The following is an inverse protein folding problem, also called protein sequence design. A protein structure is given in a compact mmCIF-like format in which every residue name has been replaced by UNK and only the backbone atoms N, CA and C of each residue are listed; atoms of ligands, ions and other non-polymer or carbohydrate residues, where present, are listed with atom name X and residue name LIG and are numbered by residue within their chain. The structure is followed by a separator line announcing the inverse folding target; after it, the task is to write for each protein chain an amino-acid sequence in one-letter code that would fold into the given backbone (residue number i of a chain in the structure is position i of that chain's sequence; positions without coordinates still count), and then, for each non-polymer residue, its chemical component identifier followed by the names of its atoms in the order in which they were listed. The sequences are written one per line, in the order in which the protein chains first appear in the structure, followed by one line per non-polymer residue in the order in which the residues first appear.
data_IF_441240467019
#
_entry.id   IF_441240467019
#
_cell.length_a   1.000
_cell.length_b   1.000
_cell.length_c   1.000
_cell.angle_alpha   90.00
_cell.angle_beta   90.00
_cell.angle_gamma   90.00
#
_symmetry.space_group_name_H-M   'P 1'
#
loop_
_entity.id
_entity.type
_entity.pdbx_description
1 polymer ?
#
# COMPACT_ATOMS: atom_id res chain seq x y z
N UNK A 1 21.58 -31.33 -76.41
CA UNK A 1 20.89 -31.96 -77.33
C UNK A 1 19.51 -32.28 -76.74
N UNK A 2 18.84 -31.60 -77.31
CA UNK A 2 17.01 -32.63 -77.46
C UNK A 2 16.29 -32.23 -76.01
N UNK A 3 14.91 -32.51 -75.99
CA UNK A 3 13.55 -31.54 -76.10
C UNK A 3 12.41 -32.18 -76.16
N UNK A 4 11.56 -31.09 -75.42
CA UNK A 4 9.92 -31.13 -75.32
C UNK A 4 9.75 -32.47 -74.41
N UNK A 5 7.87 -32.21 -74.26
CA UNK A 5 6.87 -30.94 -73.97
C UNK A 5 5.64 -32.01 -73.22
N UNK A 6 5.08 -31.29 -73.65
CA UNK A 6 3.87 -31.49 -72.93
C UNK A 6 2.97 -30.72 -71.82
N UNK A 7 2.56 -29.26 -72.12
CA UNK A 7 1.01 -29.20 -72.64
C UNK A 7 -0.04 -29.27 -72.06
N UNK A 8 -0.93 -28.96 -70.79
CA UNK A 8 -1.78 -27.88 -70.46
C UNK A 8 -3.13 -28.42 -70.86
N UNK A 9 -4.55 -27.88 -70.20
CA UNK A 9 -4.84 -26.80 -69.96
C UNK A 9 -5.26 -25.92 -68.13
N UNK A 10 -5.26 -25.32 -68.25
CA UNK A 10 -5.72 -23.75 -68.23
C UNK A 10 -7.55 -23.81 -68.44
N UNK A 11 -8.16 -23.16 -67.71
CA UNK A 11 -8.65 -22.12 -67.20
C UNK A 11 -10.04 -22.31 -66.25
N UNK A 12 -11.16 -21.01 -65.89
CA UNK A 12 -10.80 -20.04 -65.20
C UNK A 12 -11.14 -19.58 -63.62
N UNK A 13 -10.62 -18.88 -62.89
CA UNK A 13 -11.06 -17.53 -62.87
C UNK A 13 -12.41 -17.69 -61.78
N UNK A 14 -12.18 -16.62 -60.44
CA UNK A 14 -12.86 -15.86 -59.53
C UNK A 14 -12.40 -15.54 -58.40
N UNK A 15 -10.99 -14.97 -58.22
CA UNK A 15 -10.99 -14.09 -57.39
C UNK A 15 -11.01 -12.61 -57.43
N UNK A 16 -12.29 -12.30 -56.89
CA UNK A 16 -13.00 -10.77 -56.84
C UNK A 16 -14.37 -10.65 -56.30
N UNK A 17 -14.76 -11.55 -55.50
CA UNK A 17 -16.35 -11.34 -55.36
C UNK A 17 -16.68 -11.68 -53.82
N UNK A 18 -15.95 -11.69 -52.76
CA UNK A 18 -15.58 -11.69 -51.46
C UNK A 18 -15.29 -10.55 -50.32
N UNK A 19 -14.87 -9.30 -50.92
CA UNK A 19 -14.05 -8.38 -50.36
C UNK A 19 -15.78 -7.41 -50.87
N UNK A 20 -17.15 -7.72 -50.89
CA UNK A 20 -18.04 -6.45 -51.59
C UNK A 20 -19.49 -7.26 -50.70
N UNK A 21 -19.50 -8.44 -50.22
CA UNK A 21 -20.32 -8.21 -49.21
C UNK A 21 -20.58 -7.86 -47.82
N UNK A 22 -20.96 -6.65 -47.56
CA UNK A 22 -22.01 -6.39 -45.83
C UNK A 22 -20.93 -6.28 -45.02
N UNK A 23 -20.07 -5.16 -44.61
CA UNK A 23 -20.58 -3.90 -44.50
C UNK A 23 -21.83 -3.77 -43.67
N UNK A 24 -22.32 -4.27 -43.14
CA UNK A 24 -24.24 -3.99 -42.16
C UNK A 24 -24.11 -4.75 -40.88
N UNK A 25 -22.58 -5.00 -40.56
CA UNK A 25 -22.90 -5.48 -38.99
C UNK A 25 -21.86 -4.39 -37.38
N UNK A 26 -21.87 -3.00 -37.75
CA UNK A 26 -21.72 -2.17 -37.00
C UNK A 26 -22.53 -1.96 -35.96
N UNK A 27 -22.18 -2.31 -35.08
CA UNK A 27 -23.22 -1.56 -33.66
C UNK A 27 -23.21 0.21 -33.25
N UNK A 28 -23.99 0.36 -33.07
CA UNK A 28 -23.92 1.61 -32.90
C UNK A 28 -23.05 1.79 -31.36
N UNK A 29 -22.42 2.94 -31.83
CA UNK A 29 -21.57 3.24 -30.49
C UNK A 29 -22.23 3.82 -29.49
N UNK A 30 -22.08 3.21 -28.34
CA UNK A 30 -23.19 4.20 -26.92
C UNK A 30 -21.97 5.70 -27.17
N UNK A 31 -22.89 6.82 -27.50
CA UNK A 31 -22.87 8.23 -27.35
C UNK A 31 -22.48 8.50 -26.07
N UNK A 32 -21.37 8.86 -25.49
CA UNK A 32 -20.75 9.23 -24.55
C UNK A 32 -21.50 11.07 -23.97
N UNK A 33 -22.09 11.70 -23.55
CA UNK A 33 -22.12 12.96 -23.01
C UNK A 33 -20.91 13.19 -22.04
N UNK A 34 -20.08 14.30 -22.64
CA UNK A 34 -19.41 14.52 -21.84
C UNK A 34 -20.07 16.12 -21.22
N UNK A 35 -20.10 15.94 -19.35
CA UNK A 35 -21.47 16.75 -19.25
C UNK A 35 -19.94 17.49 -17.74
N UNK A 36 -18.74 18.26 -19.02
CA UNK A 36 -17.94 18.94 -18.01
C UNK A 36 -18.60 20.98 -18.00
N UNK A 37 -18.82 21.39 -16.58
CA UNK A 37 -19.09 22.58 -16.70
C UNK A 37 -18.57 22.35 -14.91
N UNK A 38 -17.65 23.20 -14.71
CA UNK A 38 -17.20 24.41 -14.29
C UNK A 38 -16.37 25.22 -14.16
N UNK A 39 -17.35 26.35 -14.20
CA UNK A 39 -16.66 27.61 -15.09
C UNK A 39 -15.83 28.42 -14.13
N UNK A 40 -14.52 28.32 -13.83
CA UNK A 40 -13.58 29.49 -13.39
C UNK A 40 -13.75 30.88 -14.22
N UNK A 41 -14.30 31.78 -13.78
CA UNK A 41 -14.54 33.26 -14.52
C UNK A 41 -13.07 33.79 -14.13
N UNK A 42 -12.59 33.90 -15.37
CA UNK A 42 -11.56 34.61 -15.61
C UNK A 42 -11.13 35.64 -16.04
N UNK A 43 -10.87 36.72 -14.64
CA UNK A 43 -11.39 38.17 -14.93
C UNK A 43 -10.03 38.70 -15.35
N UNK A 44 -9.85 38.85 -16.59
CA UNK A 44 -8.86 40.23 -17.72
C UNK A 44 -8.93 41.43 -17.29
N UNK A 45 -7.97 42.07 -16.58
CA UNK A 45 -7.28 43.86 -16.79
C UNK A 45 -6.23 43.24 -17.02
N UNK A 46 -6.00 43.41 -18.30
CA UNK A 46 -5.15 44.49 -19.39
C UNK A 46 -4.70 45.43 -18.64
N UNK A 47 -3.23 45.79 -18.60
CA UNK A 47 -1.92 45.56 -19.78
C UNK A 47 -1.03 45.90 -19.72
N UNK A 48 0.28 45.18 -20.55
CA UNK A 48 1.30 45.84 -20.98
C UNK A 48 2.24 46.85 -19.57
N UNK A 49 3.44 46.74 -19.72
CA UNK A 49 4.68 46.46 -20.60
C UNK A 49 5.92 46.49 -20.07
N UNK A 50 6.97 45.80 -20.40
CA UNK A 50 8.49 46.00 -20.17
C UNK A 50 9.34 46.15 -19.31
N UNK A 51 10.48 44.80 -19.63
CA UNK A 51 11.95 45.35 -19.73
C UNK A 51 12.57 44.41 -18.68
N UNK A 52 13.98 44.14 -19.10
CA UNK A 52 14.56 43.28 -18.61
C UNK A 52 16.25 44.15 -17.63
N UNK A 53 16.28 43.71 -16.52
CA UNK A 53 17.59 43.62 -16.02
C UNK A 53 17.95 43.61 -14.74
N UNK A 54 19.69 42.70 -14.69
CA UNK A 54 20.13 42.73 -13.33
C UNK A 54 19.97 43.67 -12.40
N UNK A 55 20.57 43.58 -10.91
CA UNK A 55 21.09 43.64 -9.98
C UNK A 55 21.17 43.13 -9.02
N UNK A 56 22.11 42.80 -7.92
CA UNK A 56 21.86 42.36 -6.86
C UNK A 56 21.75 43.32 -5.68
N UNK A 57 21.73 42.83 -4.37
CA UNK A 57 21.57 43.59 -2.95
C UNK A 57 19.87 44.79 -2.69
N UNK A 58 19.27 44.22 -1.88
CA UNK A 58 18.45 44.39 -1.06
C UNK A 58 17.61 43.39 -0.16
N UNK A 59 18.08 42.29 0.51
CA UNK A 59 17.36 41.94 1.65
C UNK A 59 16.92 43.08 2.82
N UNK A 60 15.56 43.52 3.10
CA UNK A 60 15.05 43.36 4.51
C UNK A 60 14.29 42.16 5.04
N UNK A 61 14.67 41.70 6.02
CA UNK A 61 14.33 40.66 7.14
C UNK A 61 12.94 40.47 7.25
N UNK A 62 12.32 39.61 6.55
CA UNK A 62 10.70 38.99 7.19
C UNK A 62 10.74 37.40 6.85
N UNK A 63 12.01 36.39 7.14
CA UNK A 63 11.61 35.24 7.32
C UNK A 63 11.84 34.85 8.92
N UNK A 64 11.84 35.61 10.02
CA UNK A 64 11.82 35.44 11.49
C UNK A 64 10.13 35.28 12.02
N UNK A 65 9.96 33.99 11.47
CA UNK A 65 8.80 33.81 12.78
C UNK A 65 7.69 32.62 11.52
N UNK A 66 8.55 31.21 11.32
CA UNK A 66 7.56 30.34 10.99
C UNK A 66 7.38 28.84 12.00
N UNK A 67 7.69 29.55 13.36
CA UNK A 67 7.59 28.47 14.28
C UNK A 67 6.09 28.41 14.89
N UNK A 68 5.41 29.52 14.60
CA UNK A 68 4.10 29.48 15.01
C UNK A 68 2.96 29.02 13.81
N UNK A 69 2.91 28.46 13.17
CA UNK A 69 1.56 28.05 11.95
C UNK A 69 1.23 26.87 12.52
N UNK A 70 1.42 26.04 13.82
CA UNK A 70 1.20 24.49 13.86
C UNK A 70 0.38 24.99 14.72
N UNK A 71 0.44 25.97 16.01
CA UNK A 71 0.09 25.86 17.02
C UNK A 71 -1.38 26.54 17.41
N UNK A 72 -1.67 27.03 16.92
CA UNK A 72 -3.31 27.33 16.97
C UNK A 72 -4.36 26.67 15.96
N UNK A 73 -4.93 25.66 15.94
CA UNK A 73 -6.62 25.15 15.50
C UNK A 73 -7.17 23.84 15.26
N UNK A 74 -7.17 23.45 16.88
CA UNK A 74 -8.13 22.36 16.66
C UNK A 74 -9.06 22.85 17.28
N UNK A 75 -10.53 23.52 17.39
CA UNK A 75 -11.56 23.51 18.22
C UNK A 75 -12.31 21.83 18.24
N UNK A 76 -11.85 21.69 19.61
CA UNK A 76 -12.65 20.57 20.41
C UNK A 76 -13.81 21.37 20.60
N UNK A 77 -15.14 21.28 19.55
CA UNK A 77 -16.15 21.17 19.89
C UNK A 77 -17.04 20.46 18.00
N UNK A 78 -17.06 19.08 18.70
CA UNK A 78 -18.32 18.18 17.86
C UNK A 78 -18.42 16.65 18.72
N UNK A 79 -19.07 17.57 19.66
CA UNK A 79 -20.14 16.79 20.13
C UNK A 79 -20.77 17.55 21.14
N UNK A 80 -22.04 18.22 21.18
CA UNK A 80 -22.46 18.79 22.38
C UNK A 80 -23.65 17.35 22.67
N UNK A 81 -23.28 16.35 23.46
CA UNK A 81 -24.64 15.71 24.40
C UNK A 81 -25.29 16.92 24.56
N UNK A 82 -26.59 16.83 24.64
CA UNK A 82 -27.77 17.34 25.00
C UNK A 82 -27.96 17.09 26.36
N UNK A 83 -26.98 17.25 27.51
CA UNK A 83 -27.65 16.70 28.88
C UNK A 83 -28.60 17.41 29.39
N UNK A 84 -29.80 17.38 29.16
CA UNK A 84 -31.00 18.29 29.71
C UNK A 84 -32.59 17.55 29.58
N UNK A 85 -32.61 16.25 30.46
CA UNK A 85 -34.29 15.55 30.77
C UNK A 85 -33.91 15.15 31.82
N UNK A 86 -34.66 15.83 33.16
CA UNK A 86 -34.86 15.52 34.62
C UNK A 86 -35.49 14.20 34.31
N UNK A 87 -34.87 13.16 35.48
CA UNK A 87 -35.33 11.83 35.66
C UNK A 87 -36.63 11.63 36.05
N UNK A 88 -37.79 10.96 35.42
CA UNK A 88 -38.79 10.84 36.00
C UNK A 88 -39.32 9.73 36.91
N UNK A 89 -40.30 9.79 37.95
CA UNK A 89 -39.79 8.64 38.94
C UNK A 89 -40.62 7.22 38.72
N UNK A 90 -40.28 6.22 38.94
CA UNK A 90 -40.23 5.18 38.18
C UNK A 90 -41.53 4.41 37.72
N UNK A 91 -41.81 3.71 37.03
CA UNK A 91 -42.95 2.68 36.58
C UNK A 91 -42.20 1.58 36.72
N UNK A 92 -43.16 0.03 36.79
CA UNK A 92 -42.20 -1.13 37.24
C UNK A 92 -42.19 -1.64 35.81
N UNK A 93 -40.99 -2.12 35.59
CA UNK A 93 -40.72 -2.89 34.45
C UNK A 93 -41.93 -4.30 34.16
N UNK A 94 -42.97 -3.88 33.10
CA UNK A 94 -43.53 -4.96 32.91
C UNK A 94 -42.67 -6.52 31.54
N UNK A 95 -42.88 -7.34 32.28
CA UNK A 95 -41.96 -8.83 31.46
C UNK A 95 -42.59 -8.66 29.97
N UNK A 96 -41.82 -8.42 28.97
CA UNK A 96 -42.44 -8.63 27.41
C UNK A 96 -43.21 -10.32 27.44
N UNK A 97 -44.34 -10.44 26.26
CA UNK A 97 -44.94 -11.36 26.40
C UNK A 97 -43.93 -12.56 25.78
N UNK A 98 -44.44 -14.06 25.95
CA UNK A 98 -43.46 -14.99 24.97
C UNK A 98 -43.62 -14.99 23.75
N UNK A 99 -42.85 -15.36 22.68
CA UNK A 99 -43.36 -15.37 21.48
C UNK A 99 -43.37 -16.25 21.06
N UNK A 100 -44.68 -15.89 20.01
CA UNK A 100 -45.38 -17.62 19.60
C UNK A 100 -44.20 -18.94 18.78
N UNK A 101 -44.24 -19.91 19.46
CA UNK A 101 -43.67 -21.33 18.40
C UNK A 101 -43.78 -21.40 17.16
N UNK A 102 -42.98 -20.74 17.09
CA UNK A 102 -43.08 -20.93 14.91
C UNK A 102 -41.95 -20.23 14.20
N UNK A 103 -40.74 -19.37 14.58
CA UNK A 103 -40.01 -18.97 13.82
C UNK A 103 -38.79 -19.48 13.73
N UNK A 104 -38.65 -20.36 12.54
CA UNK A 104 -37.45 -21.34 12.33
C UNK A 104 -35.98 -20.26 12.57
N UNK A 105 -35.66 -20.21 13.44
CA UNK A 105 -33.77 -19.34 13.49
C UNK A 105 -33.26 -20.15 12.69
N UNK A 106 -33.07 -20.10 11.42
CA UNK A 106 -31.51 -20.34 10.91
C UNK A 106 -30.39 -19.94 11.96
N UNK A 107 -29.57 -20.51 11.91
CA UNK A 107 -28.05 -20.66 12.69
C UNK A 107 -27.64 -19.19 11.34
N UNK A 108 -27.42 -18.36 11.60
CA UNK A 108 -26.54 -17.46 10.42
C UNK A 108 -25.30 -18.19 10.84
N UNK A 109 -24.42 -19.05 9.97
CA UNK A 109 -23.01 -19.08 9.68
C UNK A 109 -22.35 -17.79 9.68
N UNK A 110 -21.67 -17.51 10.51
CA UNK A 110 -20.71 -16.21 10.97
C UNK A 110 -20.20 -15.28 10.16
N UNK A 111 -21.00 -14.71 8.89
CA UNK A 111 -20.41 -13.92 8.25
C UNK A 111 -20.27 -12.65 9.41
N UNK A 112 -18.69 -12.55 9.11
CA UNK A 112 -18.25 -11.14 10.06
C UNK A 112 -19.56 -9.91 9.72
N UNK A 113 -20.04 -9.53 10.94
CA UNK A 113 -20.81 -8.05 11.19
C UNK A 113 -19.81 -7.37 10.44
N UNK A 114 -20.20 -6.66 9.42
CA UNK A 114 -19.11 -5.64 8.59
C UNK A 114 -18.86 -4.57 9.08
N UNK A 115 -19.06 -4.14 10.09
CA UNK A 115 -18.22 -2.79 11.36
C UNK A 115 -17.86 -3.47 12.58
N UNK A 116 -17.48 -4.73 12.67
CA UNK A 116 -16.82 -5.21 14.03
C UNK A 116 -15.12 -5.22 13.63
N UNK A 117 -14.34 -4.64 14.54
CA UNK A 117 -12.87 -5.46 14.24
C UNK A 117 -12.87 -6.52 14.34
N UNK A 118 -11.82 -6.74 13.34
CA UNK A 118 -11.53 -8.10 12.92
C UNK A 118 -11.38 -8.77 14.58
N UNK A 119 -11.25 -10.12 14.97
CA UNK A 119 -10.52 -10.56 16.38
C UNK A 119 -8.90 -10.46 16.50
N UNK A 120 -8.77 -10.76 17.15
CA UNK A 120 -6.95 -10.97 17.59
C UNK A 120 -6.22 -12.02 16.58
N UNK A 121 -6.74 -12.98 16.59
CA UNK A 121 -6.06 -14.01 15.33
C UNK A 121 -6.51 -13.57 13.72
N UNK A 122 -7.26 -13.04 13.72
CA UNK A 122 -7.37 -12.57 12.45
C UNK A 122 -6.55 -11.38 12.24
N UNK A 123 -5.93 -10.57 13.39
CA UNK A 123 -5.18 -9.64 12.75
C UNK A 123 -4.06 -9.74 12.94
N UNK A 124 -3.59 -10.86 13.37
CA UNK A 124 -2.47 -11.71 13.05
C UNK A 124 -2.06 -12.44 11.66
N UNK A 125 -2.89 -13.06 11.34
CA UNK A 125 -3.00 -13.86 10.27
C UNK A 125 -2.85 -12.51 8.70
N UNK A 126 -3.60 -11.45 9.43
CA UNK A 126 -3.74 -10.49 8.54
C UNK A 126 -2.24 -10.13 7.87
N UNK A 127 -1.77 -9.72 9.23
CA UNK A 127 -0.54 -8.79 8.96
C UNK A 127 0.30 -10.01 8.46
N UNK A 128 0.81 -11.42 9.02
CA UNK A 128 1.40 -12.16 8.41
C UNK A 128 1.28 -12.20 6.75
N UNK A 129 -0.09 -12.28 6.54
CA UNK A 129 -0.25 -12.21 4.85
C UNK A 129 0.41 -11.33 4.06
N UNK A 130 -0.31 -9.81 4.84
CA UNK A 130 0.78 -8.85 4.23
C UNK A 130 2.34 -8.93 4.37
N UNK A 131 2.61 -8.87 5.42
CA UNK A 131 4.38 -9.29 5.31
C UNK A 131 4.73 -10.20 4.36
N UNK A 132 4.36 -11.14 3.88
CA UNK A 132 4.66 -12.09 3.07
C UNK A 132 4.45 -12.02 1.59
N UNK A 133 3.13 -10.94 1.43
CA UNK A 133 2.53 -10.72 0.14
C UNK A 133 3.51 -9.30 -0.23
N UNK A 134 4.32 -8.55 0.61
CA UNK A 134 4.98 -7.32 0.10
C UNK A 134 6.11 -7.56 -0.50
N UNK A 135 6.67 -6.95 -1.58
CA UNK A 135 7.56 -7.03 -1.75
C UNK A 135 8.75 -6.03 -2.13
N UNK A 136 8.17 -4.91 -1.45
CA UNK A 136 8.91 -3.90 -1.17
C UNK A 136 8.01 -2.95 0.42
N UNK A 137 9.05 -2.36 1.33
CA UNK A 137 8.13 -1.43 2.41
C UNK A 137 9.53 -0.47 2.60
N UNK A 138 8.64 0.47 3.43
CA UNK A 138 9.11 1.52 3.40
C UNK A 138 10.04 1.65 5.17
N UNK A 139 11.74 2.37 4.92
CA UNK A 139 12.50 1.53 6.30
C UNK A 139 12.71 3.18 7.27
N UNK A 140 12.21 3.60 8.38
CA UNK A 140 12.66 4.67 8.93
C UNK A 140 13.62 4.66 9.95
N UNK A 141 14.89 5.09 9.73
CA UNK A 141 16.28 4.92 10.68
C UNK A 141 16.50 6.64 10.98
N UNK A 142 17.01 6.50 12.56
CA UNK A 142 17.85 7.82 12.69
C UNK A 142 18.93 8.16 12.32
N UNK A 143 18.77 9.31 11.49
CA UNK A 143 20.18 9.26 10.45
C UNK A 143 21.67 9.78 11.12
N UNK A 144 22.54 8.71 10.70
CA UNK A 144 23.62 9.03 11.03
C UNK A 144 24.12 10.04 10.02
N UNK A 145 24.12 10.97 9.18
CA UNK A 145 24.74 11.47 7.69
C UNK A 145 24.86 12.86 8.62
N UNK A 146 25.99 13.79 8.24
CA UNK A 146 26.08 14.48 9.47
C UNK A 146 25.18 16.02 9.05
N UNK A 147 24.65 16.18 7.47
CA UNK A 147 23.61 17.37 7.51
C UNK A 147 21.96 17.31 8.38
N UNK A 148 22.06 15.72 8.89
CA UNK A 148 20.29 15.59 8.84
C UNK A 148 20.79 14.36 10.65
N UNK A 149 21.93 14.49 11.39
CA UNK A 149 22.01 13.41 11.93
C UNK A 149 20.89 13.52 13.22
N UNK A 150 20.77 12.55 13.37
CA UNK A 150 19.45 12.32 14.66
C UNK A 150 18.19 12.72 14.05
N UNK A 151 17.90 13.06 12.86
CA UNK A 151 16.62 13.01 12.38
C UNK A 151 15.97 11.65 12.54
N UNK A 152 14.59 11.43 11.62
CA UNK A 152 14.29 10.58 11.06
C UNK A 152 14.55 10.12 9.36
N UNK A 153 14.93 9.60 9.13
CA UNK A 153 15.41 9.60 7.77
C UNK A 153 14.53 8.63 7.32
N UNK A 154 13.65 8.22 5.86
CA UNK A 154 12.59 7.04 5.44
C UNK A 154 13.82 6.49 4.20
N UNK A 155 13.75 5.55 4.14
CA UNK A 155 14.02 5.09 2.42
C UNK A 155 13.24 3.63 2.35
N UNK A 156 12.71 3.40 1.20
CA UNK A 156 12.33 2.09 0.57
C UNK A 156 13.14 1.09 -0.06
N UNK A 157 12.93 0.28 0.50
CA UNK A 157 13.89 -1.31 -0.10
C UNK A 157 12.86 -1.93 -0.25
N UNK A 158 13.38 -3.28 -0.73
CA UNK A 158 13.06 -4.65 -1.73
C UNK A 158 13.11 -5.51 0.10
N UNK A 159 12.14 -6.30 0.05
CA UNK A 159 11.56 -6.87 1.47
C UNK A 159 11.33 -8.36 0.75
N UNK A 160 11.62 -9.40 1.15
CA UNK A 160 10.71 -10.56 1.56
C UNK A 160 10.81 -11.26 2.83
N UNK A 161 9.80 -12.31 3.44
CA UNK A 161 9.80 -12.38 4.42
C UNK A 161 9.97 -14.51 4.51
N UNK A 162 10.20 -14.46 3.45
CA UNK A 162 10.47 -16.21 3.03
C UNK A 162 10.10 -16.30 1.45
N UNK A 163 10.61 -17.54 0.74
CA UNK A 163 9.70 -18.19 -0.19
C UNK A 163 8.55 -18.01 -0.71
N UNK A 164 7.77 -17.98 -1.84
CA UNK A 164 6.47 -18.12 -2.25
C UNK A 164 5.61 -18.96 -1.51
N UNK A 165 6.54 -20.31 -1.11
CA UNK A 165 5.76 -21.53 -0.76
C UNK A 165 6.14 -21.07 1.30
N UNK A 166 6.99 -20.53 1.35
CA UNK A 166 7.40 -20.73 3.22
C UNK A 166 7.44 -19.37 3.77
N UNK A 167 6.05 -18.91 4.27
CA UNK A 167 6.89 -17.68 4.85
C UNK A 167 7.71 -17.88 6.41
N UNK A 168 8.25 -17.13 6.96
CA UNK A 168 8.86 -16.72 8.77
C UNK A 168 8.21 -15.86 9.01
N UNK A 169 7.86 -15.03 8.29
CA UNK A 169 7.46 -13.67 9.02
C UNK A 169 8.47 -12.59 9.41
N UNK A 170 9.40 -13.30 9.30
CA UNK A 170 10.69 -12.28 9.10
C UNK A 170 11.26 -11.55 8.01
N UNK A 171 11.25 -10.28 7.96
CA UNK A 171 11.55 -9.51 7.02
C UNK A 171 13.55 -9.47 6.72
N UNK A 172 13.36 -10.37 5.88
CA UNK A 172 15.12 -10.17 5.30
C UNK A 172 14.83 -8.88 3.95
N UNK A 173 16.36 -8.92 4.20
CA UNK A 173 16.84 -7.57 3.06
C UNK A 173 18.25 -8.02 2.55
N UNK A 174 18.24 -7.36 1.52
CA UNK A 174 19.73 -7.56 1.02
C UNK A 174 20.15 -6.12 0.49
N UNK A 175 21.20 -5.54 1.34
CA UNK A 175 21.98 -4.43 1.52
C UNK A 175 23.61 -4.53 1.24
N UNK A 176 23.89 -3.21 1.30
CA UNK A 176 25.35 -2.62 1.05
C UNK A 176 26.01 -2.12 2.12
N UNK A 177 26.84 -2.09 2.61
CA UNK A 177 27.78 -1.12 3.48
C UNK A 177 27.48 0.58 2.42
N UNK A 178 27.53 0.68 1.16
CA UNK A 178 27.46 2.02 0.80
C UNK A 178 26.27 2.59 0.96
N UNK A 179 25.09 1.59 1.66
CA UNK A 179 23.73 2.45 1.23
C UNK A 179 23.67 2.93 2.95
N UNK A 180 23.06 4.14 2.60
CA UNK A 180 23.13 5.89 3.92
C UNK A 180 22.26 5.13 5.15
N UNK A 181 21.25 4.01 4.67
CA UNK A 181 20.80 3.17 6.07
C UNK A 181 21.28 2.27 6.42
N UNK A 182 21.96 1.69 5.87
CA UNK A 182 23.42 0.48 6.63
C UNK A 182 24.14 1.59 7.30
N UNK A 183 24.37 3.02 7.08
CA UNK A 183 25.34 3.63 8.08
C UNK A 183 24.82 3.67 9.28
N UNK A 184 23.14 4.08 9.20
CA UNK A 184 22.55 4.96 10.08
C UNK A 184 22.22 3.19 11.02
N UNK A 185 21.95 2.45 10.76
CA UNK A 185 21.80 1.18 11.40
C UNK A 185 23.11 0.73 12.09
N UNK A 186 24.27 0.51 11.41
CA UNK A 186 25.70 1.08 12.49
C UNK A 186 25.72 2.01 13.61
N UNK A 187 24.93 2.94 13.99
CA UNK A 187 25.14 3.64 15.04
C UNK A 187 23.75 3.38 15.74
N UNK A 188 22.52 3.23 15.22
CA UNK A 188 21.47 2.74 16.14
C UNK A 188 20.41 1.74 14.92
N UNK A 189 20.93 0.19 15.24
CA UNK A 189 20.26 -0.92 14.91
C UNK A 189 18.21 -0.89 14.62
N UNK A 190 17.62 0.47 16.09
CA UNK A 190 16.69 0.19 15.80
C UNK A 190 16.03 0.81 14.23
N UNK A 191 14.75 -0.01 13.82
CA UNK A 191 14.32 0.49 12.80
C UNK A 191 12.77 0.07 12.66
N UNK A 192 12.08 1.37 11.58
CA UNK A 192 10.64 0.75 11.87
C UNK A 192 10.04 0.53 10.10
N UNK A 193 9.76 -0.69 9.91
CA UNK A 193 9.89 -0.50 8.66
C UNK A 193 7.96 -0.82 8.54
N UNK A 194 7.64 -0.18 7.15
CA UNK A 194 6.09 0.25 7.06
C UNK A 194 5.67 -0.33 5.69
N UNK A 195 4.58 -1.84 5.78
CA UNK A 195 4.60 -2.62 4.71
C UNK A 195 2.91 -1.83 4.10
N UNK A 196 2.60 -1.02 3.38
CA UNK A 196 1.19 -0.46 2.87
C UNK A 196 1.00 -1.76 1.96
N UNK A 197 -0.43 -1.98 1.97
CA UNK A 197 -1.09 -2.84 1.35
C UNK A 197 -1.62 -2.35 -0.47
N UNK A 198 -0.19 -2.21 -0.82
CA UNK A 198 -0.01 -1.74 -2.43
C UNK A 198 -0.24 -2.65 -3.61
N UNK A 199 0.15 -4.01 -3.31
CA UNK A 199 -0.57 -5.49 -3.75
C UNK A 199 -1.63 -6.40 -3.68
N UNK A 200 -2.03 -5.77 -2.75
CA UNK A 200 -3.54 -6.26 -2.47
C UNK A 200 -4.59 -6.24 -3.39
N UNK A 201 -5.61 -6.89 -3.50
CA UNK A 201 -6.19 -6.83 -4.22
C UNK A 201 -7.60 -5.82 -4.34
N UNK A 202 -7.69 -5.69 -2.62
CA UNK A 202 -8.92 -4.76 -2.47
C UNK A 202 -8.25 -3.63 -2.43
N UNK A 203 -7.61 -2.79 -2.41
CA UNK A 203 -7.65 -1.23 -2.15
C UNK A 203 -7.49 -0.97 -3.94
N UNK A 204 -6.51 -1.48 -4.71
CA UNK A 204 -6.72 -1.39 -6.16
C UNK A 204 -7.99 -1.94 -6.84
N UNK A 205 -8.74 -3.00 -6.53
CA UNK A 205 -9.91 -3.12 -7.28
C UNK A 205 -11.21 -2.53 -6.83
N UNK A 206 -11.23 -1.83 -5.49
CA UNK A 206 -12.57 -1.26 -5.18
C UNK A 206 -12.23 0.18 -5.58
N UNK A 207 -10.73 0.55 -6.04
CA UNK A 207 -10.72 1.94 -6.41
C UNK A 207 -10.34 2.90 -5.01
N UNK A 208 -9.91 2.86 -3.78
CA UNK A 208 -10.03 3.00 -2.81
C UNK A 208 -8.54 3.95 -2.67
N UNK A 209 -8.43 4.84 -1.99
CA UNK A 209 -7.02 5.49 -2.14
C UNK A 209 -6.22 4.81 -0.94
N UNK A 210 -5.50 5.03 -1.57
CA UNK A 210 -4.26 4.43 -0.45
C UNK A 210 -3.58 4.81 0.90
N UNK A 211 -4.61 6.49 1.09
CA UNK A 211 -5.03 6.36 2.43
C UNK A 211 -5.80 6.57 3.27
N UNK A 212 -6.97 5.63 2.46
CA UNK A 212 -8.26 5.11 3.47
C UNK A 212 -7.76 4.30 4.09
N UNK A 213 -7.96 4.39 5.48
CA UNK A 213 -8.21 3.60 6.43
C UNK A 213 -8.20 2.14 6.28
N UNK A 214 -9.05 1.53 5.51
CA UNK A 214 -9.87 0.87 4.76
C UNK A 214 -8.42 -0.22 4.56
N UNK A 215 -7.34 0.72 3.83
CA UNK A 215 -6.29 -0.04 3.08
C UNK A 215 -5.66 -0.68 4.17
N UNK A 216 -5.15 -1.52 4.25
CA UNK A 216 -4.41 -2.29 5.47
C UNK A 216 -3.11 -1.86 5.61
N UNK A 217 -2.63 -1.66 6.52
CA UNK A 217 -0.82 -0.82 6.88
C UNK A 217 -0.43 -2.01 8.12
N UNK A 218 0.94 -2.35 7.63
CA UNK A 218 1.57 -2.95 8.80
C UNK A 218 2.92 -2.18 8.90
N UNK A 219 2.92 -1.90 10.63
CA UNK A 219 4.47 -1.24 10.76
C UNK A 219 4.83 -2.28 11.68
N UNK A 220 5.74 -2.51 11.65
CA UNK A 220 6.77 -3.50 12.11
C UNK A 220 7.99 -2.68 13.25
N UNK A 221 8.61 -2.48 13.92
CA UNK A 221 9.52 -2.08 14.84
C UNK A 221 10.04 -2.82 15.31
N UNK A 222 11.95 -2.52 15.30
CA UNK A 222 12.41 -3.95 16.29
C UNK A 222 14.00 -3.78 15.75
N UNK A 223 14.91 -4.34 15.77
CA UNK A 223 16.44 -4.45 15.39
C UNK A 223 17.13 -4.77 14.01
N UNK A 224 17.93 -4.49 13.58
CA UNK A 224 18.28 -4.87 12.38
C UNK A 224 19.50 -5.64 12.51
N UNK A 225 19.49 -6.42 12.19
CA UNK A 225 20.91 -7.21 12.66
C UNK A 225 21.15 -8.19 11.18
N UNK A 226 22.93 -8.15 11.25
CA UNK A 226 22.98 -9.30 10.14
C UNK A 226 22.50 -10.46 10.21
N UNK A 227 22.63 -10.98 8.94
CA UNK A 227 21.93 -12.52 9.00
C UNK A 227 23.25 -13.80 9.17
N UNK A 228 22.84 -14.34 10.47
CA UNK A 228 24.11 -15.41 10.85
C UNK A 228 24.82 -16.40 9.55
N UNK A 229 25.71 -16.81 9.24
CA UNK A 229 26.18 -17.80 8.40
C UNK A 229 25.32 -19.27 8.22
N UNK A 230 24.70 -19.21 9.33
CA UNK A 230 23.76 -20.53 8.98
C UNK A 230 22.36 -20.61 8.21
N UNK A 231 21.86 -19.46 8.12
CA UNK A 231 20.58 -18.37 7.52
C UNK A 231 20.50 -17.96 6.36
N UNK A 232 22.19 -17.62 6.18
CA UNK A 232 22.33 -16.57 4.97
C UNK A 232 21.92 -17.88 3.94
N UNK A 233 21.66 -19.21 3.41
CA UNK A 233 21.18 -19.62 1.93
C UNK A 233 19.65 -19.38 2.03
N UNK A 234 19.16 -19.57 3.20
CA UNK A 234 17.89 -19.12 3.81
C UNK A 234 17.42 -17.65 3.22
N UNK A 235 18.24 -16.45 3.70
CA UNK A 235 17.79 -15.52 3.21
C UNK A 235 17.86 -15.37 1.75
N UNK A 236 19.22 -15.59 1.44
CA UNK A 236 19.34 -15.86 -0.02
C UNK A 236 18.04 -16.22 -0.86
N UNK A 237 17.61 -17.63 -0.41
CA UNK A 237 16.61 -17.93 -1.54
C UNK A 237 15.10 -17.02 -1.21
N UNK A 238 15.31 -16.57 0.59
CA UNK A 238 13.79 -15.39 0.31
C UNK A 238 14.10 -14.77 -0.69
N UNK A 239 14.72 -13.89 -0.63
CA UNK A 239 14.86 -12.84 -1.28
C UNK A 239 15.47 -12.58 -3.09
N UNK A 240 15.86 -13.80 -3.63
CA UNK A 240 16.11 -13.89 -4.98
C UNK A 240 15.05 -14.75 -5.72
N UNK A 241 14.22 -15.23 -4.65
CA UNK A 241 12.29 -15.77 -5.33
C UNK A 241 11.68 -14.68 -5.83
N UNK A 242 11.68 -13.92 -4.55
CA UNK A 242 10.65 -12.42 -4.45
C UNK A 242 11.57 -11.69 -5.26
N UNK A 243 12.59 -11.56 -5.85
CA UNK A 243 13.56 -10.60 -6.55
C UNK A 243 14.55 -11.07 -7.75
N UNK A 244 14.38 -11.69 -8.51
CA UNK A 244 15.20 -12.44 -9.54
C UNK A 244 16.23 -11.71 -9.84
N UNK A 245 16.00 -10.27 -9.86
CA UNK A 245 17.08 -9.31 -10.22
C UNK A 245 18.08 -8.97 -9.79
N UNK A 246 17.89 -9.18 -8.46
CA UNK A 246 19.31 -9.28 -7.60
C UNK A 246 20.39 -10.27 -7.95
N UNK A 247 20.05 -11.28 -8.32
CA UNK A 247 20.99 -12.27 -8.52
C UNK A 247 22.27 -11.34 -9.81
N UNK A 248 21.93 -10.51 -10.01
CA UNK A 248 22.38 -10.09 -11.00
C UNK A 248 23.13 -8.64 -10.77
N UNK A 249 22.80 -8.20 -9.77
CA UNK A 249 23.61 -7.20 -8.75
C UNK A 249 25.05 -7.07 -8.50
N UNK A 250 25.63 -5.95 -9.20
CA UNK A 250 27.51 -5.74 -9.15
C UNK A 250 27.71 -6.17 -8.00
N UNK A 251 28.82 -7.16 -8.03
CA UNK A 251 29.94 -7.48 -6.97
C UNK A 251 30.41 -6.77 -6.02
N UNK A 252 30.63 -5.64 -6.63
CA UNK A 252 31.64 -4.71 -6.18
C UNK A 252 30.81 -3.75 -5.01
N UNK A 253 29.63 -4.31 -5.05
CA UNK A 253 28.88 -3.66 -3.78
C UNK A 253 29.16 -4.02 -2.42
N UNK A 254 29.56 -5.77 -2.36
CA UNK A 254 30.17 -6.47 -1.51
C UNK A 254 28.08 -6.70 -0.73
N UNK A 255 27.37 -7.23 -0.72
CA UNK A 255 26.57 -7.36 -0.52
C UNK A 255 25.87 -8.27 0.34
N UNK A 256 25.18 -8.22 1.62
CA UNK A 256 25.01 -9.44 2.22
C UNK A 256 23.86 -9.00 3.03
N UNK A 257 23.06 -10.14 3.47
CA UNK A 257 21.47 -10.01 4.03
C UNK A 257 21.50 -9.63 5.15
N UNK A 258 20.08 -8.70 5.80
CA UNK A 258 19.81 -8.47 7.03
C UNK A 258 18.48 -8.59 7.36
N UNK A 259 18.23 -8.88 8.89
CA UNK A 259 16.69 -9.33 9.11
C UNK A 259 16.28 -8.56 10.21
N UNK A 260 15.14 -7.79 10.28
CA UNK A 260 14.39 -7.34 10.92
C UNK A 260 14.34 -8.31 12.25
N UNK A 261 14.57 -8.47 13.41
CA UNK A 261 14.46 -8.65 15.06
C UNK A 261 13.10 -7.85 15.70
N UNK A 262 11.81 -8.42 15.12
CA UNK A 262 10.56 -7.46 15.10
C UNK A 262 10.42 -7.01 16.89
N UNK A 263 10.24 -6.14 17.28
CA UNK A 263 9.61 -6.09 18.43
C UNK A 263 8.35 -5.72 18.93
N UNK A 264 8.07 -4.84 17.95
CA UNK A 264 6.59 -4.41 18.35
C UNK A 264 5.70 -3.99 16.88
N UNK A 265 4.81 -4.58 16.86
CA UNK A 265 3.77 -4.94 15.40
C UNK A 265 2.47 -3.95 15.72
N UNK A 266 2.12 -3.37 14.44
CA UNK A 266 1.42 -2.50 14.19
C UNK A 266 0.16 -2.19 13.28
N UNK A 267 -0.29 -3.25 13.47
CA UNK A 267 -1.91 -3.19 11.68
C UNK A 267 -2.47 -2.11 12.25
N UNK A 268 -2.64 -1.24 11.17
CA UNK A 268 -3.84 -1.00 11.27
C UNK A 268 -4.72 -0.99 9.58
N UNK A 269 -6.09 -1.57 9.79
CA UNK A 269 -7.49 -2.25 9.67
C UNK A 269 -8.49 -1.61 9.85
N UNK A 270 -8.72 -1.23 8.80
CA UNK A 270 -10.28 0.08 9.33
C UNK A 270 -10.28 1.03 10.17
N UNK A 271 -11.35 2.05 10.58
CA UNK A 271 -11.41 2.56 11.42
C UNK A 271 -10.96 2.55 12.23
N UNK A 272 -10.56 3.57 13.51
CA UNK A 272 -10.56 3.18 15.07
C UNK A 272 -8.98 3.08 15.15
N UNK A 273 -8.22 3.25 14.23
CA UNK A 273 -6.68 3.75 14.75
C UNK A 273 -5.59 2.26 14.89
N UNK A 274 -4.29 2.22 14.96
CA UNK A 274 -3.67 1.05 14.86
C UNK A 274 -3.99 0.11 15.81
N UNK A 275 -4.27 -1.45 15.73
CA UNK A 275 -4.15 -2.61 16.23
C UNK A 275 -2.67 -3.19 16.42
N UNK A 276 -2.48 -3.16 17.95
CA UNK A 276 -0.99 -3.69 18.29
C UNK A 276 -1.15 -5.37 18.50
N UNK A 277 -0.04 -5.66 18.04
CA UNK A 277 -0.43 -7.37 17.84
C UNK A 277 0.79 -7.97 18.72
N UNK A 278 0.72 -9.20 19.49
CA UNK A 278 1.71 -9.56 20.33
C UNK A 278 2.66 -10.51 19.39
N UNK A 279 4.02 -10.61 19.72
CA UNK A 279 4.77 -10.97 18.87
C UNK A 279 4.54 -12.37 18.91
N UNK A 280 4.14 -13.52 19.99
CA UNK A 280 3.20 -14.86 19.94
C UNK A 280 2.39 -14.76 19.19
N UNK A 281 1.36 -14.13 18.81
CA UNK A 281 0.40 -14.14 18.19
C UNK A 281 0.63 -13.80 16.53
N UNK A 282 1.80 -13.51 16.05
CA UNK A 282 2.10 -12.78 15.01
C UNK A 282 2.64 -13.94 14.31
N UNK A 283 3.73 -14.56 14.83
CA UNK A 283 4.53 -16.33 14.95
C UNK A 283 3.79 -17.07 15.20
N UNK A 284 2.68 -17.39 15.75
CA UNK A 284 1.90 -18.22 15.53
C UNK A 284 0.79 -18.34 14.33
N UNK A 285 0.48 -17.04 14.05
CA UNK A 285 -0.71 -17.19 13.00
C UNK A 285 0.36 -17.99 11.62
N UNK A 286 -0.54 -18.37 10.74
CA UNK A 286 -0.15 -18.06 9.57
C UNK A 286 -0.69 -17.64 8.76
N UNK A 287 -0.05 -17.27 7.42
CA UNK A 287 -0.10 -16.54 6.47
C UNK A 287 -1.52 -16.80 5.62
N UNK A 288 -2.86 -16.19 5.31
CA UNK A 288 -3.78 -16.48 4.68
C UNK A 288 -2.91 -16.33 3.26
N UNK A 289 -3.47 -17.38 2.29
CA UNK A 289 -3.42 -17.45 1.08
C UNK A 289 -4.21 -15.86 0.24
N UNK A 290 -3.46 -15.09 -0.43
CA UNK A 290 -4.16 -13.88 -1.04
C UNK A 290 -4.86 -15.19 -2.46
#
# INVERSE_FOLDING_TARGET
MSVRRGRRPARPGTRLSWLLCCSALLSPAAGYVIVSSVSWAVTNEVDEELDSASTEEAMPALLEDSGSIWQQSFPASAHKEDAHLRPRAGAARARPPPAPPGMFSYRREGGQAAGAPPGPRLRAATARSLAHASVWGCLATVSAHEKIQGLPFGNCLPVSDGPFNNSTGIPFFYMTAKDPVVADLMKNPMASLMLPESEGEFCRKNIVDPEDPRCVRLTLTGQMIAVSPEEVEFAKQAMFSRHPGMRKWPRQYEWFFMKMRIEHIWLQKWYGGASNISREEYFKAVPRKA
#
